data_IF_797644369901
#
_entry.id   IF_797644369901
#
_cell.length_a   1.000
_cell.length_b   1.000
_cell.length_c   1.000
_cell.angle_alpha   90.00
_cell.angle_beta   90.00
_cell.angle_gamma   90.00
#
_symmetry.space_group_name_H-M   'P 1'
#
loop_
_entity.id
_entity.type
_entity.pdbx_description
1 polymer ?
#
# COMPACT_ATOMS: atom_id res chain seq x y z
N UNK A 1 17.71 11.78 -4.71
CA UNK A 1 16.47 12.29 -3.60
C UNK A 1 16.01 11.15 -3.57
N UNK A 2 16.36 10.38 -2.49
CA UNK A 2 15.78 9.14 -2.10
C UNK A 2 13.88 9.04 -1.92
N UNK A 3 13.41 8.14 -2.58
CA UNK A 3 11.91 7.92 -2.20
C UNK A 3 11.79 6.73 -1.79
N UNK A 4 10.73 6.72 -1.55
CA UNK A 4 9.23 5.75 -0.88
C UNK A 4 8.87 5.09 -1.95
N UNK A 5 9.10 3.79 -2.07
CA UNK A 5 8.39 2.49 -3.34
C UNK A 5 7.27 1.83 -2.30
N UNK A 6 5.63 1.37 -2.60
CA UNK A 6 5.32 0.58 -1.80
C UNK A 6 4.49 -0.19 -2.64
N UNK A 7 4.80 -1.57 -2.77
CA UNK A 7 3.61 -2.62 -3.44
C UNK A 7 2.96 -3.49 -2.91
N UNK A 8 1.58 -3.35 -3.19
CA UNK A 8 0.44 -4.28 -2.34
C UNK A 8 0.66 -5.78 -3.19
N UNK A 9 0.43 -6.55 -2.99
CA UNK A 9 0.04 -7.81 -3.66
C UNK A 9 -1.32 -8.22 -3.26
N UNK A 10 -2.05 -9.03 -3.87
CA UNK A 10 -3.13 -9.98 -3.32
C UNK A 10 -3.12 -11.41 -4.17
N UNK A 11 -3.12 -12.17 -3.34
CA UNK A 11 -3.48 -13.51 -4.46
C UNK A 11 -4.69 -13.43 -4.68
N UNK A 12 -4.93 -14.36 -5.71
CA UNK A 12 -5.89 -14.28 -6.67
C UNK A 12 -7.27 -14.87 -6.00
N UNK A 13 -7.05 -15.90 -5.19
CA UNK A 13 -7.76 -16.51 -4.53
C UNK A 13 -8.70 -15.47 -3.01
N UNK A 14 -7.82 -14.30 -2.81
CA UNK A 14 -7.91 -13.33 -1.63
C UNK A 14 -8.82 -12.54 -2.64
N UNK A 15 -8.71 -12.16 -3.37
CA UNK A 15 -8.31 -10.86 -4.55
C UNK A 15 -10.38 -10.12 -4.29
N UNK A 16 -11.17 -11.11 -4.01
CA UNK A 16 -12.62 -10.93 -3.79
C UNK A 16 -12.82 -10.30 -2.27
N UNK A 17 -11.64 -10.63 -1.34
CA UNK A 17 -12.05 -10.19 0.12
C UNK A 17 -10.94 -9.49 0.21
N UNK A 18 -9.87 -8.69 -0.34
CA UNK A 18 -9.03 -8.04 -0.24
C UNK A 18 -8.77 -7.29 -1.79
N UNK A 19 -8.96 -5.94 -1.72
CA UNK A 19 -8.35 -4.87 -2.70
C UNK A 19 -6.83 -4.20 -2.62
N UNK A 20 -5.87 -4.54 -3.40
CA UNK A 20 -4.63 -4.13 -3.33
C UNK A 20 -4.86 -2.88 -3.74
N UNK A 21 -5.73 -2.72 -4.70
CA UNK A 21 -5.30 -0.83 -5.06
C UNK A 21 -6.15 0.09 -3.60
N UNK A 22 -7.65 -0.71 -2.83
CA UNK A 22 -7.71 0.02 -1.98
C UNK A 22 -7.11 0.61 -1.03
N UNK A 23 -5.87 -1.07 -0.65
CA UNK A 23 -5.05 -0.84 0.47
C UNK A 23 -4.03 0.02 0.29
N UNK A 24 -3.55 0.51 -0.94
CA UNK A 24 -2.85 1.02 -1.28
C UNK A 24 -2.83 2.42 -1.34
N UNK A 25 -3.81 3.27 -1.30
CA UNK A 25 -4.87 4.26 -1.73
C UNK A 25 -4.75 4.64 -0.35
N UNK A 26 -4.49 4.06 0.72
CA UNK A 26 -5.14 4.35 2.47
C UNK A 26 -3.53 4.40 2.87
N UNK A 27 -2.35 3.69 2.21
CA UNK A 27 -1.09 3.75 2.27
C UNK A 27 0.15 5.28 2.28
N UNK A 28 -0.46 5.56 0.61
CA UNK A 28 0.20 6.45 0.03
C UNK A 28 0.22 7.57 0.47
N UNK A 29 -0.50 8.53 1.31
CA UNK A 29 -0.78 9.57 1.92
C UNK A 29 0.63 9.55 3.25
N UNK A 30 0.65 8.59 3.54
CA UNK A 30 1.74 7.84 4.90
C UNK A 30 2.91 8.19 4.42
N UNK A 31 3.64 8.20 3.34
CA UNK A 31 4.74 8.79 2.45
C UNK A 31 4.55 9.57 1.93
N UNK A 32 4.22 10.74 2.21
CA UNK A 32 3.57 12.18 0.88
C UNK A 32 3.30 11.61 -0.61
N UNK A 33 2.82 10.24 -1.01
CA UNK A 33 2.48 9.91 -2.30
C UNK A 33 1.60 9.47 -2.38
N UNK A 34 1.15 8.99 -3.70
CA UNK A 34 -0.09 8.37 -4.63
C UNK A 34 0.12 7.34 -5.28
N UNK A 35 -0.77 6.37 -5.28
CA UNK A 35 -0.53 5.21 -5.77
C UNK A 35 -1.89 4.72 -6.17
N UNK A 36 -1.57 3.46 -7.25
CA UNK A 36 -2.93 3.26 -7.93
C UNK A 36 -2.58 1.77 -8.46
N UNK A 37 -3.66 0.93 -8.94
CA UNK A 37 -3.28 -0.60 -9.54
C UNK A 37 -4.60 -1.17 -9.73
N UNK A 38 -4.57 -2.52 -9.82
CA UNK A 38 -5.84 -3.11 -9.72
C UNK A 38 -5.62 -4.18 -8.45
N UNK A 39 -6.66 -4.55 -8.15
CA UNK A 39 -7.02 -5.62 -7.46
C UNK A 39 -6.31 -6.89 -6.86
N UNK A 40 -5.41 -7.39 -7.52
CA UNK A 40 -4.24 -8.33 -7.35
C UNK A 40 -2.56 -7.21 -7.57
N UNK A 41 -3.24 -6.32 -7.31
CA UNK A 41 -1.55 -5.81 -7.60
C UNK A 41 -1.94 -4.14 -7.75
N UNK A 42 -1.22 -3.27 -6.70
CA UNK A 42 -0.79 -1.68 -7.00
C UNK A 42 0.30 -1.97 -6.37
N UNK A 43 0.52 -0.17 -6.46
CA UNK A 43 1.74 0.17 -5.82
C UNK A 43 1.36 2.41 -5.80
N UNK A 44 2.43 2.09 -5.00
CA UNK A 44 2.84 4.07 -4.51
C UNK A 44 4.03 4.21 -4.71
N UNK A 45 4.19 5.43 -4.67
CA UNK A 45 5.84 6.17 -4.86
C UNK A 45 4.68 7.80 -3.89
N UNK A 46 6.18 7.77 -3.07
CA UNK A 46 6.09 9.15 -1.93
C UNK A 46 7.16 9.24 -1.63
N UNK A 47 7.59 10.65 -1.37
CA UNK A 47 8.96 11.35 -0.90
C UNK A 47 9.20 11.33 0.41
N UNK A 48 8.36 10.67 1.20
CA UNK A 48 9.16 10.81 3.17
C UNK A 48 9.66 8.77 2.70
N UNK A 49 10.73 8.56 2.71
CA UNK A 49 11.32 7.28 2.71
C UNK A 49 11.05 6.62 4.17
N UNK A 50 11.46 7.84 5.40
CA UNK A 50 11.39 7.63 6.59
C UNK A 50 9.79 7.05 7.22
N UNK A 51 8.98 7.15 6.53
CA UNK A 51 7.62 6.51 6.50
C UNK A 51 6.98 5.37 6.10
N UNK A 52 8.10 4.62 5.57
CA UNK A 52 8.02 3.67 5.76
C UNK A 52 7.34 2.17 6.53
N UNK A 53 7.76 2.66 7.42
CA UNK A 53 7.73 1.04 8.81
C UNK A 53 6.31 1.53 9.12
N UNK A 54 5.98 2.86 9.26
CA UNK A 54 5.16 3.17 10.28
C UNK A 54 3.66 2.92 8.81
N UNK A 55 4.22 2.98 6.93
CA UNK A 55 3.00 2.41 6.12
C UNK A 55 2.96 1.07 6.51
N UNK A 56 3.99 0.00 6.64
CA UNK A 56 3.78 -1.13 7.02
C UNK A 56 2.65 -1.56 8.16
N UNK A 57 2.88 -1.15 9.39
CA UNK A 57 2.37 -1.07 10.44
C UNK A 57 1.03 -1.04 10.51
N UNK A 58 0.84 0.09 9.65
CA UNK A 58 -0.70 0.58 8.68
C UNK A 58 -1.30 -0.98 7.89
N UNK A 59 -0.49 -1.31 7.45
CA UNK A 59 -1.49 -2.34 6.55
C UNK A 59 -1.79 -3.41 6.84
N UNK A 60 -0.20 -4.00 8.30
CA UNK A 60 -1.09 -4.80 9.24
C UNK A 60 -2.47 -4.76 9.81
N UNK A 61 -2.74 -3.68 10.35
CA UNK A 61 -3.98 -3.37 11.24
C UNK A 61 -4.76 -3.42 9.93
N UNK A 62 -4.93 -2.89 8.75
CA UNK A 62 -6.12 -2.81 8.21
C UNK A 62 -6.46 -4.27 7.55
N UNK A 63 -5.47 -5.44 7.88
CA UNK A 63 -5.69 -6.80 7.35
C UNK A 63 -6.27 -7.91 8.54
N UNK A 64 -5.97 -7.16 10.15
CA UNK A 64 -6.27 -7.98 11.18
C UNK A 64 -7.37 -7.12 11.27
N UNK A 65 -8.61 -6.75 10.83
CA UNK A 65 -9.74 -6.36 11.22
C UNK A 65 -10.70 -6.84 10.35
#
# INVERSE_FOLDING_TARGET
KEKAHLVVMVSKDLTDRYDANTIIRKLAPVIDGRGGGRKDMASAGGKKPENLEKAISMAESALSG
#
